data_IF_618323405842
#
_entry.id   IF_618323405842
#
_cell.length_a   1.000
_cell.length_b   1.000
_cell.length_c   1.000
_cell.angle_alpha   90.00
_cell.angle_beta   90.00
_cell.angle_gamma   90.00
#
_symmetry.space_group_name_H-M   'P 1'
#
loop_
_entity.id
_entity.type
_entity.pdbx_description
1 polymer ?
#
# COMPACT_ATOMS: atom_id res chain seq x y z
N UNK A 1 20.19 11.78 -7.74
CA UNK A 1 19.53 10.70 -8.05
C UNK A 1 18.14 12.25 -7.73
N UNK A 2 17.36 12.68 -8.94
CA UNK A 2 16.36 13.60 -8.64
C UNK A 2 14.84 12.32 -8.36
N UNK A 3 14.35 12.68 -6.83
CA UNK A 3 13.46 12.05 -6.59
C UNK A 3 12.14 12.20 -6.53
N UNK A 4 11.07 12.08 -7.61
CA UNK A 4 9.42 12.44 -6.51
C UNK A 4 8.40 11.97 -6.08
N UNK A 5 8.06 11.97 -5.07
CA UNK A 5 7.17 11.30 -4.30
C UNK A 5 5.95 11.59 -4.85
N UNK A 6 5.12 10.65 -5.44
CA UNK A 6 3.80 11.32 -5.38
C UNK A 6 3.23 10.17 -4.09
N UNK A 7 2.29 11.11 -2.98
CA UNK A 7 1.93 10.51 -1.85
C UNK A 7 0.17 11.69 -1.72
N UNK A 8 -0.12 11.07 -0.82
CA UNK A 8 -1.75 11.68 0.01
C UNK A 8 -1.16 11.79 1.56
N UNK A 9 -2.22 12.36 1.82
CA UNK A 9 -1.99 12.37 3.52
C UNK A 9 -2.31 11.38 4.40
N UNK A 10 -2.04 9.81 3.93
CA UNK A 10 -1.81 8.75 4.65
C UNK A 10 -0.58 8.78 4.89
N UNK A 11 -0.22 7.70 6.27
CA UNK A 11 0.91 7.39 7.09
C UNK A 11 1.90 7.58 6.12
N UNK A 12 2.11 6.66 4.95
CA UNK A 12 2.85 5.88 3.92
C UNK A 12 3.76 7.01 3.28
N UNK A 13 3.16 8.13 2.58
CA UNK A 13 3.89 8.93 2.15
C UNK A 13 4.76 10.00 3.34
N UNK A 14 4.39 10.60 4.24
CA UNK A 14 4.80 11.36 5.62
C UNK A 14 6.20 10.56 5.81
N UNK A 15 5.89 9.18 6.11
CA UNK A 15 6.78 8.43 6.47
C UNK A 15 8.50 8.29 5.73
N UNK A 16 7.75 8.05 4.57
CA UNK A 16 8.38 7.70 3.02
C UNK A 16 9.62 9.11 3.19
N UNK A 17 8.86 10.21 3.18
CA UNK A 17 9.67 11.58 2.97
C UNK A 17 10.70 11.91 4.47
N UNK A 18 9.74 11.38 5.29
CA UNK A 18 10.97 11.19 6.71
C UNK A 18 11.58 10.47 6.48
N UNK A 19 12.26 9.10 5.89
CA UNK A 19 13.14 8.65 5.70
C UNK A 19 14.20 8.64 4.89
N UNK A 20 13.53 9.39 3.71
CA UNK A 20 14.33 9.73 2.57
C UNK A 20 15.61 11.16 3.03
N UNK A 21 14.97 11.79 4.49
CA UNK A 21 15.58 13.18 4.69
C UNK A 21 17.14 12.28 5.34
N UNK A 22 18.15 13.34 4.65
CA UNK A 22 19.45 13.02 5.14
C UNK A 22 20.32 12.60 3.96
N UNK A 23 19.26 12.01 2.76
CA UNK A 23 20.10 11.18 1.83
C UNK A 23 20.78 11.69 0.50
N UNK A 24 21.70 11.87 -0.06
CA UNK A 24 22.21 12.20 -0.85
C UNK A 24 21.12 12.28 -2.12
N UNK A 25 19.86 12.13 -2.12
CA UNK A 25 18.71 12.47 -3.28
C UNK A 25 18.24 13.80 -2.71
N UNK A 26 17.85 14.19 -4.17
CA UNK A 26 16.89 15.46 -4.32
C UNK A 26 15.58 15.29 -4.25
N UNK A 27 14.99 15.44 -3.17
CA UNK A 27 13.55 14.65 -3.24
C UNK A 27 12.65 16.22 -3.13
N UNK A 28 11.73 15.55 -4.11
CA UNK A 28 10.27 16.49 -4.07
C UNK A 28 9.19 15.75 -3.66
N UNK A 29 8.63 16.44 -2.72
CA UNK A 29 7.27 16.25 -2.92
C UNK A 29 5.67 16.26 -4.01
N UNK A 30 5.25 15.44 -3.95
CA UNK A 30 3.71 15.56 -4.60
C UNK A 30 2.79 15.72 -4.13
N UNK A 31 2.05 16.21 -3.08
CA UNK A 31 0.71 16.03 -2.83
C UNK A 31 -0.55 15.73 -3.31
N UNK A 32 -0.82 14.82 -3.33
CA UNK A 32 -2.44 14.52 -4.18
C UNK A 32 -3.73 14.34 -3.40
N UNK A 33 -4.00 15.84 -2.63
CA UNK A 33 -5.17 16.50 -2.03
C UNK A 33 -6.57 15.78 -2.33
N UNK A 34 -7.09 15.99 -3.80
CA UNK A 34 -8.14 15.34 -3.91
C UNK A 34 -7.91 14.77 -5.38
N UNK A 35 -7.57 13.11 -5.30
CA UNK A 35 -7.05 13.06 -6.66
C UNK A 35 -8.79 12.95 -7.96
N UNK A 36 -9.98 13.14 -7.21
CA UNK A 36 -10.93 13.34 -8.37
C UNK A 36 -10.99 14.69 -9.14
N UNK A 37 -10.08 15.43 -8.55
CA UNK A 37 -9.70 16.90 -8.85
C UNK A 37 -8.54 16.74 -9.43
N UNK A 38 -7.74 15.83 -10.01
CA UNK A 38 -6.45 16.05 -10.74
C UNK A 38 -6.67 15.99 -11.83
N UNK A 39 -6.51 16.58 -12.42
CA UNK A 39 -6.35 17.30 -13.87
C UNK A 39 -5.17 16.31 -14.38
N UNK A 40 -5.56 14.98 -15.18
CA UNK A 40 -3.95 14.46 -16.28
C UNK A 40 -3.19 15.25 -16.93
N UNK A 41 -4.29 16.22 -17.52
CA UNK A 41 -3.34 16.95 -18.54
C UNK A 41 -2.60 17.35 -18.03
N UNK A 42 -2.85 18.18 -17.00
CA UNK A 42 -2.13 19.16 -16.13
C UNK A 42 -0.78 18.46 -14.96
N UNK A 43 -1.24 17.43 -15.04
CA UNK A 43 0.15 16.47 -14.15
C UNK A 43 0.90 16.64 -14.91
N UNK A 44 1.56 16.93 -15.95
CA UNK A 44 2.98 16.95 -16.99
C UNK A 44 3.11 18.65 -15.96
N UNK A 45 2.68 19.24 -15.93
CA UNK A 45 3.47 20.50 -15.13
C UNK A 45 3.38 20.56 -13.60
N UNK A 46 3.25 19.25 -12.58
CA UNK A 46 3.66 19.15 -11.43
C UNK A 46 5.23 18.57 -11.29
N UNK A 47 5.62 17.87 -12.39
CA UNK A 47 6.54 16.83 -12.67
C UNK A 47 7.96 17.28 -13.33
N UNK A 48 8.96 17.47 -12.73
CA UNK A 48 10.11 18.53 -12.83
C UNK A 48 10.80 17.96 -13.69
N UNK A 49 10.64 18.12 -15.25
CA UNK A 49 11.54 17.44 -16.56
C UNK A 49 13.02 16.81 -15.87
N UNK A 50 13.69 17.11 -14.99
CA UNK A 50 15.33 16.70 -13.91
C UNK A 50 14.74 15.69 -13.19
N UNK A 51 13.49 15.11 -13.22
CA UNK A 51 13.54 14.02 -12.46
C UNK A 51 13.39 12.82 -12.89
N UNK A 52 14.39 11.82 -12.59
CA UNK A 52 14.78 10.63 -12.68
C UNK A 52 14.15 9.54 -12.46
N UNK A 53 13.53 9.33 -11.27
CA UNK A 53 12.58 8.48 -10.67
C UNK A 53 11.49 9.13 -9.87
N UNK A 54 10.15 8.31 -10.68
CA UNK A 54 9.19 8.57 -10.17
C UNK A 54 8.88 7.27 -8.81
N UNK A 55 8.17 7.61 -7.39
CA UNK A 55 7.64 7.05 -6.31
C UNK A 55 5.92 7.14 -6.49
N UNK A 56 5.41 6.33 -6.71
CA UNK A 56 4.17 6.60 -6.90
C UNK A 56 3.27 5.68 -5.35
N UNK A 57 3.39 6.68 -4.32
CA UNK A 57 3.01 6.00 -2.43
C UNK A 57 1.91 6.13 -2.13
N UNK A 58 0.66 6.29 -3.62
CA UNK A 58 -0.80 6.11 -3.08
C UNK A 58 -0.84 4.86 -3.22
N UNK A 59 -1.27 4.71 -1.40
CA UNK A 59 -1.61 2.88 -1.28
C UNK A 59 -3.13 2.50 -0.92
N UNK A 60 -3.62 2.17 -1.70
CA UNK A 60 -5.24 1.71 -1.23
C UNK A 60 -5.22 0.46 -1.67
N UNK A 61 -5.60 -0.39 -0.53
CA UNK A 61 -5.79 -2.19 0.69
C UNK A 61 -6.93 -1.62 0.66
N UNK A 62 -8.58 -1.49 0.45
CA UNK A 62 -9.73 -1.36 1.30
C UNK A 62 -10.20 -1.22 -0.16
N UNK A 63 -10.87 -2.98 -0.47
CA UNK A 63 -11.51 -3.04 -1.46
C UNK A 63 -12.79 -2.72 -1.04
N UNK A 64 -13.37 -2.60 0.12
CA UNK A 64 -15.39 -1.90 0.38
C UNK A 64 -14.94 -0.15 -0.34
N UNK A 65 -13.89 0.50 0.25
CA UNK A 65 -13.73 1.72 -0.23
C UNK A 65 -13.66 2.03 -1.86
N UNK A 66 -13.55 1.09 -2.98
CA UNK A 66 -13.29 0.99 -3.97
C UNK A 66 -15.40 0.34 -4.56
N UNK A 67 -15.68 -0.15 -3.96
CA UNK A 67 -17.49 -0.31 -4.25
C UNK A 67 -17.90 0.40 -4.12
N UNK A 68 -17.98 1.80 -2.98
CA UNK A 68 -18.75 2.83 -2.39
C UNK A 68 -18.09 4.19 -2.85
N UNK A 69 -17.14 4.13 -3.70
CA UNK A 69 -16.55 5.54 -4.49
C UNK A 69 -15.64 4.94 -5.04
N UNK A 70 -15.89 4.42 -6.39
CA UNK A 70 -15.28 3.98 -7.39
C UNK A 70 -14.97 4.54 -8.77
N UNK A 71 -15.53 6.00 -8.24
CA UNK A 71 -14.73 7.38 -9.11
C UNK A 71 -13.36 7.26 -8.62
N UNK A 72 -13.15 8.14 -7.32
CA UNK A 72 -12.45 8.42 -7.05
C UNK A 72 -11.27 7.13 -6.90
N UNK A 73 -11.46 5.73 -6.36
CA UNK A 73 -10.74 4.78 -5.72
C UNK A 73 -10.17 4.27 -7.54
N UNK A 74 -10.87 4.70 -8.70
CA UNK A 74 -9.94 4.58 -9.79
C UNK A 74 -9.18 5.30 -10.04
N UNK A 75 -9.54 6.81 -10.25
CA UNK A 75 -8.49 7.71 -10.36
C UNK A 75 -7.26 7.31 -9.25
N UNK A 76 -6.97 7.17 -8.14
CA UNK A 76 -6.10 6.70 -7.58
C UNK A 76 -5.23 5.71 -7.87
N UNK A 77 -5.86 4.25 -8.47
CA UNK A 77 -5.18 3.32 -8.67
C UNK A 77 -4.80 3.03 -9.77
N UNK A 78 -5.24 3.68 -10.81
CA UNK A 78 -5.12 3.24 -12.62
C UNK A 78 -5.03 4.41 -12.96
N UNK A 79 -5.81 5.90 -12.89
CA UNK A 79 -5.52 7.02 -14.02
C UNK A 79 -4.36 7.76 -13.94
N UNK A 80 -4.13 7.88 -12.20
CA UNK A 80 -3.14 8.73 -11.63
C UNK A 80 -1.98 7.88 -11.98
N UNK A 81 -1.69 6.42 -12.06
CA UNK A 81 -0.81 5.59 -12.16
C UNK A 81 -0.22 5.74 -13.51
N UNK A 82 -1.13 5.60 -14.70
CA UNK A 82 -1.04 5.69 -15.78
C UNK A 82 -0.60 7.06 -16.46
N UNK A 83 -1.33 8.06 -16.33
CA UNK A 83 -0.74 9.35 -16.28
C UNK A 83 0.81 9.66 -16.39
N UNK A 84 1.21 9.31 -15.27
CA UNK A 84 2.57 9.35 -14.28
C UNK A 84 3.60 8.34 -15.25
N UNK A 85 2.62 7.00 -15.76
CA UNK A 85 3.79 6.45 -16.64
C UNK A 85 3.95 7.04 -18.00
N UNK A 86 3.07 7.36 -18.55
CA UNK A 86 2.78 7.87 -19.70
C UNK A 86 3.74 9.39 -19.52
N UNK A 87 4.19 9.90 -18.93
CA UNK A 87 5.15 11.41 -18.65
C UNK A 87 6.25 10.50 -18.35
N UNK A 88 6.50 9.59 -17.36
CA UNK A 88 7.84 9.03 -17.22
C UNK A 88 8.59 8.42 -18.34
N UNK A 89 7.86 7.35 -19.60
CA UNK A 89 8.21 7.25 -20.82
C UNK A 89 8.43 8.15 -21.63
N UNK A 90 7.84 9.69 -21.37
CA UNK A 90 8.01 10.30 -22.96
C UNK A 90 9.67 11.26 -22.26
N UNK A 91 9.74 11.48 -20.66
CA UNK A 91 10.82 11.90 -20.24
C UNK A 91 12.31 10.93 -19.63
N UNK A 92 12.02 9.24 -20.03
CA UNK A 92 13.17 8.91 -19.88
C UNK A 92 13.09 8.62 -18.43
N UNK A 93 12.22 8.65 -17.79
CA UNK A 93 12.36 8.52 -15.99
C UNK A 93 11.77 6.83 -16.02
N UNK A 94 12.12 6.71 -14.41
CA UNK A 94 11.67 5.28 -13.99
C UNK A 94 10.38 5.23 -13.31
N UNK A 95 9.52 4.56 -12.39
CA UNK A 95 8.42 4.53 -11.92
C UNK A 95 8.65 3.29 -11.01
N UNK A 96 8.00 3.54 -9.89
CA UNK A 96 7.89 2.68 -8.74
C UNK A 96 6.89 2.78 -8.25
N UNK A 97 5.85 1.89 -9.19
CA UNK A 97 4.16 1.81 -8.37
C UNK A 97 4.07 0.48 -7.33
N UNK A 98 3.21 0.60 -6.22
CA UNK A 98 2.63 0.20 -5.28
C UNK A 98 1.25 -0.38 -6.04
N UNK A 99 1.02 -2.06 -5.68
CA UNK A 99 -0.13 -2.82 -5.91
C UNK A 99 -0.20 -3.71 -4.71
N UNK A 100 -1.00 -4.55 -4.74
CA UNK A 100 -1.50 -5.43 -3.50
C UNK A 100 -1.32 -6.89 -3.72
N UNK A 101 -1.90 -7.46 -3.14
CA UNK A 101 -2.22 -8.90 -3.25
C UNK A 101 -3.89 -9.25 -3.96
N UNK A 102 -4.80 -8.37 -3.59
CA UNK A 102 -6.00 -7.96 -4.47
C UNK A 102 -5.71 -8.42 -5.95
N UNK A 103 -4.82 -8.51 -6.81
CA UNK A 103 -4.87 -8.58 -8.24
C UNK A 103 -4.61 -10.49 -8.18
N UNK A 104 -5.01 -11.29 -6.99
CA UNK A 104 -5.21 -12.63 -6.67
C UNK A 104 -6.01 -13.22 -7.10
N UNK A 105 -6.79 -14.62 -6.98
CA UNK A 105 -8.19 -15.38 -7.10
C UNK A 105 -8.42 -15.41 -5.48
N UNK A 106 -7.29 -15.68 -5.03
CA UNK A 106 -7.46 -16.34 -3.70
C UNK A 106 -7.45 -17.60 -3.40
N UNK A 107 -7.35 -18.71 -4.47
CA UNK A 107 -7.89 -19.99 -4.70
C UNK A 107 -6.73 -20.76 -4.64
N UNK A 108 -5.67 -20.50 -4.72
CA UNK A 108 -4.41 -20.84 -4.64
C UNK A 108 -3.81 -21.32 -3.09
N UNK A 109 -3.60 -23.21 -2.68
CA UNK A 109 -2.86 -23.00 -1.43
C UNK A 109 -1.97 -22.86 -1.01
N UNK A 110 -0.61 -22.03 -1.68
CA UNK A 110 0.32 -21.87 -1.22
C UNK A 110 0.81 -20.26 -1.39
N UNK A 111 1.54 -19.59 -1.20
CA UNK A 111 1.81 -18.24 -1.29
C UNK A 111 2.07 -18.06 -2.62
N UNK A 112 1.33 -16.73 -2.95
CA UNK A 112 1.67 -16.37 -4.77
C UNK A 112 3.05 -15.97 -4.61
N UNK A 113 3.62 -16.19 -6.19
CA UNK A 113 4.41 -15.62 -6.82
C UNK A 113 4.15 -14.51 -7.96
N UNK A 114 5.77 -13.88 -8.18
CA UNK A 114 5.26 -12.43 -9.03
C UNK A 114 5.29 -13.14 -10.41
N UNK A 115 5.50 -14.49 -10.49
CA UNK A 115 4.90 -15.30 -12.54
C UNK A 115 3.55 -15.70 -12.29
N UNK A 116 2.84 -15.78 -11.22
CA UNK A 116 1.60 -16.34 -11.13
C UNK A 116 0.76 -14.86 -11.74
N UNK A 117 -0.16 -15.50 -12.62
CA UNK A 117 -0.82 -14.40 -13.89
C UNK A 117 -1.91 -13.98 -12.12
N UNK A 118 -2.66 -12.45 -12.76
CA UNK A 118 -3.23 -11.89 -12.13
C UNK A 118 -4.84 -12.74 -12.54
N UNK A 119 -5.92 -12.82 -11.50
CA UNK A 119 -7.06 -13.47 -11.17
C UNK A 119 -7.84 -12.68 -10.45
N UNK A 120 -8.13 -11.63 -10.26
CA UNK A 120 -8.70 -10.57 -9.70
C UNK A 120 -10.05 -10.86 -9.70
N UNK A 121 -10.71 -10.79 -8.49
CA UNK A 121 -12.47 -10.27 -8.60
C UNK A 121 -13.12 -9.37 -7.90
N UNK A 122 -12.24 -8.48 -6.89
CA UNK A 122 -12.79 -7.33 -6.59
C UNK A 122 -12.53 -6.06 -7.83
N UNK A 123 -13.32 -4.96 -7.45
CA UNK A 123 -13.26 -4.09 -8.42
C UNK A 123 -11.72 -3.13 -8.23
N UNK A 124 -11.35 -3.27 -6.85
CA UNK A 124 -10.20 -2.49 -6.77
C UNK A 124 -8.86 -3.42 -7.15
N UNK A 125 -9.02 -4.72 -7.56
CA UNK A 125 -7.91 -5.98 -7.90
C UNK A 125 -8.17 -5.66 -8.92
N UNK A 126 -9.21 -5.70 -9.78
CA UNK A 126 -9.01 -5.38 -11.46
C UNK A 126 -8.47 -4.12 -11.57
N UNK A 127 -8.67 -2.89 -11.22
CA UNK A 127 -7.79 -1.87 -11.45
C UNK A 127 -6.38 -1.82 -11.27
N UNK A 128 -5.92 -2.38 -10.32
CA UNK A 128 -4.72 -2.82 -10.14
C UNK A 128 -3.94 -3.68 -10.22
N UNK A 129 -4.61 -4.55 -11.63
CA UNK A 129 -4.27 -5.21 -12.43
C UNK A 129 -4.09 -5.22 -13.99
N UNK A 130 -5.05 -4.24 -14.29
CA UNK A 130 -5.05 -3.34 -15.64
C UNK A 130 -3.72 -2.76 -15.54
N UNK A 131 -3.59 -1.64 -14.20
CA UNK A 131 -2.63 -0.62 -14.47
C UNK A 131 -1.52 -1.32 -14.47
N UNK A 132 -0.92 -2.94 -14.08
CA UNK A 132 0.06 -3.36 -13.68
C UNK A 132 0.75 -3.63 -15.60
N UNK A 133 -1.03 -3.80 -15.80
CA UNK A 133 -0.56 -4.43 -17.46
C UNK A 133 0.06 -3.60 -18.15
N UNK A 134 -0.73 -2.15 -18.27
CA UNK A 134 -0.44 -1.01 -19.11
C UNK A 134 0.77 -0.27 -18.61
N UNK A 135 1.31 -0.80 -17.12
CA UNK A 135 3.03 -0.39 -16.91
C UNK A 135 3.99 -1.26 -17.68
N UNK A 136 3.54 -2.36 -17.57
CA UNK A 136 4.28 -3.46 -18.26
C UNK A 136 4.53 -3.15 -19.63
N UNK A 137 3.55 -2.79 -20.24
CA UNK A 137 3.53 -2.35 -21.51
C UNK A 137 4.23 -1.19 -22.07
N UNK A 138 4.12 0.09 -21.19
CA UNK A 138 4.60 1.24 -21.41
C UNK A 138 5.79 1.74 -21.42
N UNK A 139 6.53 1.00 -19.69
CA UNK A 139 7.59 1.40 -19.58
C UNK A 139 8.13 0.82 -19.09
N UNK A 140 9.38 0.08 -19.81
CA UNK A 140 10.55 -0.82 -19.82
C UNK A 140 11.14 -0.79 -18.27
N UNK A 141 11.45 1.05 -17.78
CA UNK A 141 12.13 1.39 -16.02
C UNK A 141 11.08 1.33 -15.12
N UNK A 142 10.18 0.38 -15.14
CA UNK A 142 9.38 0.17 -13.94
C UNK A 142 9.64 -0.73 -13.06
N UNK A 143 9.08 -0.80 -11.47
CA UNK A 143 9.08 -1.52 -10.40
C UNK A 143 7.80 -1.40 -9.89
N UNK A 144 7.16 -2.74 -9.93
CA UNK A 144 5.79 -2.94 -9.37
C UNK A 144 6.17 -3.79 -8.02
N UNK A 145 5.35 -3.23 -7.09
CA UNK A 145 5.78 -4.05 -5.97
C UNK A 145 4.28 -4.09 -5.53
N UNK A 146 4.14 -5.54 -5.41
CA UNK A 146 2.72 -5.90 -4.93
C UNK A 146 2.94 -6.19 -3.60
N UNK A 147 1.85 -5.34 -2.24
CA UNK A 147 1.80 -5.55 -1.12
C UNK A 147 1.12 -6.26 -0.29
N UNK A 148 1.77 -6.82 0.77
CA UNK A 148 0.63 -7.86 1.40
C UNK A 148 -0.66 -6.89 2.38
N UNK A 149 -1.51 -7.45 3.11
CA UNK A 149 -2.09 -6.87 4.33
C UNK A 149 -1.74 -5.63 5.11
N UNK A 150 -2.57 -4.36 4.49
CA UNK A 150 -2.55 -3.54 5.31
C UNK A 150 -2.72 -3.62 7.01
N UNK A 151 -1.65 -3.97 7.80
CA UNK A 151 -1.48 -3.79 9.61
C UNK A 151 -2.44 -1.98 9.77
N UNK A 152 -2.59 -1.08 9.48
CA UNK A 152 -2.89 -0.15 9.40
C UNK A 152 -4.29 -0.18 9.40
N UNK A 153 -5.04 -0.92 8.35
CA UNK A 153 -6.24 -1.01 7.82
C UNK A 153 -6.83 -1.86 8.77
N UNK A 154 -6.41 -2.91 9.09
CA UNK A 154 -7.01 -3.48 10.60
C UNK A 154 -6.84 -3.26 11.54
N UNK A 155 -5.90 -2.10 12.02
CA UNK A 155 -6.24 -1.56 12.93
C UNK A 155 -7.34 -0.20 13.58
N UNK A 156 -7.26 0.41 12.41
CA UNK A 156 -8.34 1.36 12.06
C UNK A 156 -9.86 0.11 11.98
N UNK A 157 -10.02 -0.55 11.05
CA UNK A 157 -11.13 -1.51 11.30
C UNK A 157 -11.94 -1.40 12.56
N UNK A 158 -10.72 -2.39 13.50
CA UNK A 158 -11.26 -2.75 14.52
C UNK A 158 -11.52 -1.20 15.54
N UNK A 159 -10.68 -0.47 15.59
CA UNK A 159 -10.90 0.78 16.75
C UNK A 159 -12.33 1.83 16.28
N UNK A 160 -12.85 1.18 14.56
CA UNK A 160 -13.64 2.48 14.30
C UNK A 160 -15.00 1.74 13.98
N UNK A 161 -14.93 0.38 14.48
CA UNK A 161 -16.34 -0.66 14.05
C UNK A 161 -16.62 -0.40 15.59
N UNK A 162 -18.25 0.02 15.69
CA UNK A 162 -18.67 0.34 17.03
C UNK A 162 -19.30 -0.94 17.67
N UNK A 163 -19.35 -0.82 19.21
CA UNK A 163 -19.49 -2.41 19.41
C UNK A 163 -18.60 -3.23 19.98
N UNK A 164 -19.07 -4.07 20.96
CA UNK A 164 -17.91 -5.04 21.65
C UNK A 164 -17.75 -6.53 21.23
N UNK A 165 -18.26 -6.69 20.21
CA UNK A 165 -18.24 -7.82 19.27
C UNK A 165 -17.97 -7.39 17.58
N UNK A 166 -16.80 -8.25 17.24
CA UNK A 166 -16.33 -8.33 15.92
C UNK A 166 -16.39 -9.25 15.22
N UNK A 167 -16.52 -9.50 14.02
CA UNK A 167 -16.57 -10.58 13.09
C UNK A 167 -15.25 -10.55 12.51
N UNK A 168 -14.19 -11.37 12.36
CA UNK A 168 -13.16 -11.45 11.29
C UNK A 168 -12.80 -13.40 11.13
N UNK A 169 -12.52 -13.58 9.79
CA UNK A 169 -12.69 -14.75 9.32
C UNK A 169 -11.46 -15.60 9.33
N UNK A 170 -11.41 -16.68 9.78
CA UNK A 170 -10.52 -17.93 9.71
C UNK A 170 -9.73 -18.53 8.75
N UNK A 171 -10.64 -18.26 7.55
CA UNK A 171 -10.59 -18.76 6.29
C UNK A 171 -9.92 -17.90 5.17
N UNK A 172 -10.33 -16.49 5.56
CA UNK A 172 -9.26 -15.54 5.26
C UNK A 172 -7.98 -15.57 5.37
N UNK A 173 -6.59 -15.93 4.68
CA UNK A 173 -4.89 -15.75 5.20
C UNK A 173 -4.48 -14.42 4.54
N UNK A 174 -3.66 -13.75 5.09
CA UNK A 174 -2.18 -13.09 4.12
C UNK A 174 -1.29 -13.04 5.57
N UNK A 175 -0.57 -11.81 4.74
CA UNK A 175 0.84 -11.42 5.90
C UNK A 175 0.78 -9.66 5.97
N UNK A 176 0.57 -9.49 7.00
CA UNK A 176 0.21 -8.10 7.47
C UNK A 176 1.31 -7.41 7.41
N UNK A 177 1.29 -6.38 7.14
CA UNK A 177 2.40 -5.43 6.55
C UNK A 177 2.29 -3.87 7.31
N UNK A 178 3.26 -3.68 8.29
CA UNK A 178 3.41 -2.17 8.63
C UNK A 178 3.61 -0.77 8.16
N UNK A 179 3.18 0.08 7.88
CA UNK A 179 3.57 1.08 7.04
C UNK A 179 4.77 1.83 7.38
N UNK A 180 5.87 1.28 8.81
CA UNK A 180 6.63 1.53 8.98
C UNK A 180 7.64 0.80 7.74
N UNK A 181 7.62 -0.69 8.05
CA UNK A 181 8.46 -1.12 7.19
C UNK A 181 8.01 -1.36 5.47
N UNK A 182 7.14 -0.41 5.57
CA UNK A 182 6.73 -0.40 4.20
C UNK A 182 7.39 0.63 3.61
N UNK A 183 7.85 1.98 4.31
CA UNK A 183 8.31 2.99 3.94
C UNK A 183 10.02 2.88 3.82
N UNK A 184 10.17 1.62 4.79
CA UNK A 184 11.65 1.28 4.92
C UNK A 184 11.76 0.61 3.50
N UNK A 185 11.36 -0.52 3.13
CA UNK A 185 11.72 -1.18 2.13
C UNK A 185 11.61 -0.25 0.48
N UNK A 186 10.39 0.71 0.68
CA UNK A 186 10.13 1.94 -0.51
C UNK A 186 11.84 2.92 -0.45
N UNK A 187 12.05 3.00 0.45
CA UNK A 187 13.46 3.58 1.21
C UNK A 187 14.55 2.90 0.43
N UNK A 188 14.56 1.45 1.03
CA UNK A 188 15.94 0.74 0.28
C UNK A 188 15.63 0.20 -1.51
N UNK A 189 14.79 0.38 -2.13
CA UNK A 189 14.32 0.04 -3.39
C UNK A 189 15.36 1.31 -4.17
N UNK A 190 14.68 2.59 -3.69
CA UNK A 190 15.08 3.61 -4.24
C UNK A 190 16.67 4.24 -4.31
N UNK A 191 17.43 3.66 -3.06
CA UNK A 191 18.43 3.78 -2.59
C UNK A 191 19.28 2.56 -3.63
N UNK A 192 18.89 1.73 -3.57
CA UNK A 192 19.74 0.79 -5.19
C UNK A 192 19.75 1.39 -5.93
N UNK A 193 18.01 1.73 -6.71
CA UNK A 193 18.24 2.22 -7.92
C UNK A 193 19.11 3.37 -8.18
N UNK A 194 19.14 4.69 -7.01
CA UNK A 194 20.15 5.68 -7.15
C UNK A 194 21.83 5.03 -7.36
N UNK A 195 22.08 3.80 -6.33
CA UNK A 195 23.31 3.15 -6.57
C UNK A 195 23.31 2.49 -8.65
N UNK A 196 22.42 2.97 -9.19
CA UNK A 196 22.64 2.28 -10.37
C UNK A 196 22.23 0.60 -10.39
N UNK A 197 21.29 0.11 -9.70
CA UNK A 197 20.61 -1.07 -9.97
C UNK A 197 19.59 -1.25 -10.67
N UNK A 198 19.79 -1.96 -11.93
CA UNK A 198 19.10 -2.19 -13.17
C UNK A 198 17.98 -3.44 -12.82
N UNK A 199 17.07 -2.92 -11.80
CA UNK A 199 15.95 -3.93 -11.14
C UNK A 199 14.76 -4.15 -11.58
N UNK A 200 14.42 -3.78 -12.77
CA UNK A 200 13.27 -3.68 -13.27
C UNK A 200 11.89 -4.90 -13.38
N UNK A 201 10.74 -4.45 -12.82
CA UNK A 201 9.77 -5.38 -12.96
C UNK A 201 8.61 -5.58 -11.83
N UNK A 202 8.51 -6.72 -11.53
CA UNK A 202 7.21 -6.68 -10.52
C UNK A 202 8.31 -7.65 -9.48
N UNK A 203 8.11 -7.22 -8.12
CA UNK A 203 8.48 -7.83 -7.09
C UNK A 203 7.24 -7.83 -5.60
N UNK A 204 7.52 -8.64 -4.96
CA UNK A 204 6.41 -8.54 -4.02
C UNK A 204 7.11 -8.28 -2.37
N UNK A 205 6.02 -7.86 -1.42
CA UNK A 205 6.62 -7.71 -0.60
C UNK A 205 5.25 -7.81 0.68
N UNK A 206 5.89 -8.39 1.59
CA UNK A 206 4.63 -8.60 2.82
C UNK A 206 5.41 -8.82 4.24
N UNK A 207 4.74 -8.55 5.26
CA UNK A 207 5.14 -9.71 6.73
C UNK A 207 5.72 -10.85 6.84
N UNK A 208 5.94 -11.16 7.78
CA UNK A 208 7.26 -12.37 7.90
C UNK A 208 5.86 -13.63 8.06
N UNK A 209 5.31 -13.72 8.93
CA UNK A 209 4.43 -14.86 9.18
C UNK A 209 2.90 -14.47 8.66
N UNK A 210 2.58 -15.44 8.09
CA UNK A 210 0.90 -15.90 7.59
C UNK A 210 -0.07 -15.89 8.64
N UNK A 211 -0.90 -15.44 8.79
CA UNK A 211 -2.02 -15.34 9.94
C UNK A 211 -3.66 -15.30 9.21
N UNK A 212 -4.67 -15.73 9.93
CA UNK A 212 -6.19 -15.57 9.56
C UNK A 212 -6.61 -14.22 9.93
N UNK A 213 -7.02 -13.58 9.36
CA UNK A 213 -8.01 -12.36 9.57
C UNK A 213 -8.63 -12.20 11.16
N UNK A 214 -8.85 -13.64 11.58
CA UNK A 214 -9.10 -13.99 13.05
C UNK A 214 -7.83 -13.74 14.22
N UNK A 215 -7.09 -14.47 13.61
CA UNK A 215 -6.31 -14.58 14.26
C UNK A 215 -5.43 -13.02 14.60
N UNK A 216 -5.05 -12.73 13.56
CA UNK A 216 -4.80 -11.10 13.22
C UNK A 216 -5.60 -10.50 14.54
N UNK A 217 -6.85 -10.00 14.30
CA UNK A 217 -7.80 -9.27 15.24
C UNK A 217 -7.62 -9.57 16.99
N UNK A 218 -7.79 -10.97 16.82
CA UNK A 218 -7.66 -11.34 18.43
C UNK A 218 -6.11 -10.89 18.70
N UNK A 219 -4.47 -10.94 17.94
CA UNK A 219 -3.56 -10.74 18.06
C UNK A 219 -3.28 -9.40 18.98
N UNK A 220 -4.32 -8.27 17.68
CA UNK A 220 -3.84 -6.45 17.75
C UNK A 220 -5.00 -6.98 19.36
N UNK A 221 -6.24 -7.03 19.47
CA UNK A 221 -7.28 -6.79 20.79
C UNK A 221 -6.01 -7.21 22.03
N UNK A 222 -5.10 -8.23 22.66
CA UNK A 222 -4.51 -8.85 23.03
C UNK A 222 -3.47 -7.69 23.54
N UNK A 223 -2.83 -7.29 22.23
CA UNK A 223 -1.61 -6.49 22.28
C UNK A 223 -2.03 -5.10 22.84
N UNK A 224 -3.05 -4.35 22.60
CA UNK A 224 -3.34 -3.43 22.56
C UNK A 224 -4.64 -3.33 24.21
N UNK A 225 -3.90 -2.81 25.03
CA UNK A 225 -4.66 -2.54 26.69
C UNK A 225 -6.19 -2.22 26.32
N UNK A 226 -6.47 -1.33 25.49
CA UNK A 226 -7.70 -0.82 25.34
C UNK A 226 -8.75 -1.37 24.82
N UNK A 227 -8.19 -2.74 23.70
CA UNK A 227 -8.86 -3.14 22.69
C UNK A 227 -9.62 -4.44 23.42
N UNK A 228 -9.23 -4.84 24.52
CA UNK A 228 -8.46 -6.05 25.14
C UNK A 228 -10.66 -6.87 25.52
N UNK A 229 -11.37 -5.77 25.63
CA UNK A 229 -12.37 -5.89 26.19
C UNK A 229 -13.36 -6.33 24.57
N UNK A 230 -13.10 -6.46 23.55
CA UNK A 230 -13.30 -6.89 22.13
C UNK A 230 -13.83 -7.95 22.09
N UNK A 231 -15.18 -8.91 21.50
CA UNK A 231 -15.23 -9.97 21.60
C UNK A 231 -14.85 -10.55 19.98
N UNK A 232 -13.90 -11.25 19.61
CA UNK A 232 -13.71 -11.05 18.23
C UNK A 232 -14.23 -12.60 17.85
N UNK A 233 -15.15 -12.99 16.83
CA UNK A 233 -15.84 -13.63 16.51
C UNK A 233 -15.43 -14.27 15.59
N UNK A 234 -15.53 -15.71 14.93
CA UNK A 234 -14.89 -16.26 13.67
C UNK A 234 -16.03 -16.69 13.17
N UNK A 235 -16.34 -15.52 11.72
CA UNK A 235 -17.30 -15.26 11.10
C UNK A 235 -17.13 -14.49 9.98
N UNK A 236 -17.48 -14.94 8.55
CA UNK A 236 -16.71 -14.46 7.17
C UNK A 236 -17.66 -12.60 7.13
N UNK A 237 -17.29 -11.52 7.82
CA UNK A 237 -18.25 -10.41 7.30
C UNK A 237 -18.30 -10.16 5.96
N UNK A 238 -19.47 -9.52 5.74
CA UNK A 238 -19.87 -8.93 4.27
C UNK A 238 -17.99 -8.43 3.39
N UNK A 239 -17.68 -7.31 4.03
CA UNK A 239 -16.28 -6.70 3.72
C UNK A 239 -15.14 -8.16 3.15
N UNK A 240 -14.93 -9.04 4.15
CA UNK A 240 -14.25 -9.99 3.94
C UNK A 240 -14.12 -10.48 2.33
N UNK A 241 -15.60 -10.48 2.17
CA UNK A 241 -15.77 -11.46 0.76
C UNK A 241 -15.22 -10.31 -0.41
N UNK A 242 -14.71 -9.21 -0.28
CA UNK A 242 -13.92 -8.66 -1.79
C UNK A 242 -12.94 -8.82 -1.47
N UNK A 243 -12.23 -9.93 -0.73
CA UNK A 243 -11.11 -10.20 -0.61
C UNK A 243 -10.83 -11.44 -0.67
N UNK A 244 -9.38 -11.73 -1.12
CA UNK A 244 -8.98 -13.22 -1.68
C UNK A 244 -8.82 -14.53 -0.18
N UNK A 245 -9.25 -15.43 -0.46
CA UNK A 245 -9.30 -16.24 0.94
C UNK A 245 -7.92 -16.25 1.20
N UNK A 246 -6.85 -16.40 0.10
CA UNK A 246 -5.47 -16.39 -0.11
C UNK A 246 -4.94 -15.12 -0.41
N UNK A 247 -4.59 -14.27 0.49
CA UNK A 247 -3.59 -13.08 -0.05
C UNK A 247 -2.04 -13.29 0.24
N UNK A 248 -1.40 -14.40 0.87
CA UNK A 248 -0.13 -15.02 1.37
C UNK A 248 0.86 -15.10 -0.37
N UNK A 249 1.83 -13.92 -0.04
CA UNK A 249 2.89 -13.07 -0.93
C UNK A 249 4.24 -14.13 -1.20
N UNK A 250 4.70 -14.55 -2.05
CA UNK A 250 6.03 -14.99 -1.85
C UNK A 250 7.24 -14.19 -2.11
N UNK A 251 7.73 -13.76 -0.66
CA UNK A 251 8.60 -12.74 -1.30
C UNK A 251 10.18 -12.94 -1.61
N UNK A 252 10.44 -14.10 -2.09
CA UNK A 252 11.86 -14.17 -2.22
C UNK A 252 12.42 -13.79 -3.27
N UNK A 253 12.31 -13.20 -4.12
CA UNK A 253 12.47 -12.13 -5.34
C UNK A 253 12.89 -11.14 -5.18
N UNK A 254 12.33 -10.33 -3.76
CA UNK A 254 12.52 -8.96 -3.53
C UNK A 254 14.06 -9.69 -2.56
N UNK A 255 13.99 -10.76 -1.78
CA UNK A 255 15.55 -10.89 -0.80
C UNK A 255 16.04 -10.85 -1.86
N UNK A 256 16.62 -12.20 -2.71
CA UNK A 256 17.80 -12.51 -3.41
C UNK A 256 18.14 -11.33 -4.22
N UNK A 257 16.99 -10.49 -5.17
CA UNK A 257 17.35 -9.38 -5.77
C UNK A 257 17.93 -8.24 -5.15
N UNK A 258 17.61 -7.90 -3.74
CA UNK A 258 17.44 -6.35 -2.92
C UNK A 258 18.48 -6.47 -1.59
N UNK A 259 18.40 -7.76 -1.15
CA UNK A 259 18.49 -8.20 0.10
C UNK A 259 17.47 -8.30 1.13
N UNK A 260 16.03 -7.71 0.31
CA UNK A 260 15.56 -7.34 1.49
C UNK A 260 14.47 -8.13 2.36
N UNK A 261 14.76 -7.96 3.69
CA UNK A 261 14.33 -9.29 4.51
C UNK A 261 12.70 -8.70 5.12
N UNK A 262 11.77 -9.98 5.44
CA UNK A 262 10.80 -9.34 5.99
C UNK A 262 10.94 -9.36 7.42
N UNK A 263 9.78 -8.57 7.88
CA UNK A 263 9.83 -8.39 9.23
C UNK A 263 8.94 -8.86 9.90
N UNK A 264 9.19 -9.40 11.45
CA UNK A 264 7.57 -9.47 12.20
C UNK A 264 6.79 -8.29 12.10
N UNK A 265 5.59 -8.41 12.20
CA UNK A 265 4.41 -7.78 11.73
C UNK A 265 3.91 -7.44 13.67
N UNK A 266 3.85 -7.96 14.38
CA UNK A 266 3.54 -8.67 15.38
C UNK A 266 4.14 -7.65 16.53
N UNK A 267 5.60 -7.50 15.71
CA UNK A 267 6.40 -6.53 16.76
C UNK A 267 6.32 -5.12 16.56
N UNK A 268 5.24 -4.47 15.65
CA UNK A 268 5.15 -3.30 15.28
C UNK A 268 3.65 -2.84 15.75
N UNK A 269 2.88 -3.86 16.13
CA UNK A 269 1.50 -3.85 16.71
C UNK A 269 1.54 -2.14 16.92
N UNK A 270 1.75 -2.19 18.22
CA UNK A 270 1.78 -0.71 19.37
C UNK A 270 2.36 0.69 18.31
N UNK A 271 3.51 0.45 18.02
CA UNK A 271 4.23 1.53 16.72
C UNK A 271 3.13 2.28 15.64
N UNK A 272 2.51 1.16 15.24
CA UNK A 272 1.41 1.30 13.98
C UNK A 272 0.16 1.88 14.85
N UNK A 273 -0.46 1.56 15.87
CA UNK A 273 -1.83 2.09 16.33
C UNK A 273 -1.09 3.40 17.07
N UNK A 274 -0.14 4.00 17.86
CA UNK A 274 0.07 5.14 18.11
C UNK A 274 0.50 6.26 16.94
N UNK A 275 0.94 5.83 15.86
CA UNK A 275 0.51 6.49 14.84
C UNK A 275 -1.08 6.43 14.39
N UNK A 276 -1.64 6.06 14.01
CA UNK A 276 -3.14 5.94 14.04
C UNK A 276 -3.75 7.08 15.02
N UNK A 277 -3.59 7.09 16.52
CA UNK A 277 -3.70 7.93 17.59
C UNK A 277 -3.79 9.18 17.03
N UNK A 278 -2.32 9.20 16.75
CA UNK A 278 -1.63 10.96 16.68
C UNK A 278 -2.55 11.14 14.87
N UNK A 279 -2.61 10.51 14.41
CA UNK A 279 -3.13 11.06 12.84
C UNK A 279 -5.18 11.29 13.24
N UNK A 280 -6.04 10.63 14.12
CA UNK A 280 -6.93 10.75 14.69
C UNK A 280 -7.11 12.23 15.09
N UNK A 281 -6.34 12.37 16.21
CA UNK A 281 -6.01 13.72 16.79
C UNK A 281 -5.75 15.08 15.93
N UNK A 282 -5.10 15.40 14.72
CA UNK A 282 -4.52 15.82 14.07
C UNK A 282 -5.72 16.19 13.15
N UNK A 283 -6.40 15.58 12.70
CA UNK A 283 -7.36 15.23 11.79
C UNK A 283 -8.85 16.17 12.76
N UNK A 284 -9.11 16.18 13.69
CA UNK A 284 -9.91 16.55 15.01
C UNK A 284 -9.67 17.86 15.03
N UNK A 285 -8.23 18.02 15.47
CA UNK A 285 -8.07 19.75 15.66
C UNK A 285 -8.18 20.58 14.41
N UNK A 286 -8.26 19.86 13.20
CA UNK A 286 -8.30 20.95 11.89
C UNK A 286 -10.11 20.63 11.95
N UNK A 287 -10.58 20.26 12.16
CA UNK A 287 -12.35 20.27 12.16
C UNK A 287 -12.37 21.34 13.00
N UNK A 288 -12.29 21.38 14.31
CA UNK A 288 -12.53 22.88 15.17
C UNK A 288 -11.68 23.56 15.01
N UNK A 289 -10.92 24.30 14.13
CA UNK A 289 -10.30 25.23 13.68
C UNK A 289 -11.00 25.84 12.58
N UNK A 290 -11.68 24.99 11.83
CA UNK A 290 -12.66 25.36 10.88
C UNK A 290 -13.59 25.88 11.06
N UNK A 291 -14.22 25.07 12.34
CA UNK A 291 -15.88 25.68 12.56
C UNK A 291 -15.60 26.98 13.30
N UNK A 292 -14.67 27.67 13.62
CA UNK A 292 -14.83 29.16 14.58
C UNK A 292 -14.57 29.81 12.86
#
# INVERSE_FOLDING_TARGET
>A
MNLLVVHDYSPLGRLLLERLRGTPLQVRPLLVSQPDAVDLEALEDWIPDDTDLIVNALWHTDPEAAEQDPERIRQEVFSIPLGLAEHARTHDMALLQLSTSYVFDGRKQSAYITSNPGQPFSQLGNWQWECEQALRTLLPRHLILRTGWSLTRFLRMIRETGGDKLAFSSRHRGQPLPVHDLARVLRALVMQIDCGAEVWGTYQYAGQEEVSQHELALTISRTIPELNHLSIVDKVPDWARLEPENATLGCTKIRNTFGIKQRSWQDAIQEEDALLQKEGRARSAVETDSSE
#
